data_IF_750267511038
#
_entry.id   IF_750267511038
#
_cell.length_a   1.000
_cell.length_b   1.000
_cell.length_c   1.000
_cell.angle_alpha   90.00
_cell.angle_beta   90.00
_cell.angle_gamma   90.00
#
_symmetry.space_group_name_H-M   'P 1'
#
loop_
_entity.id
_entity.type
_entity.pdbx_description
1 polymer ?
#
# COMPACT_ATOMS: atom_id res chain seq x y z
N UNK A 1 13.05 11.89 1.21
CA UNK A 1 13.30 10.75 1.67
C UNK A 1 13.41 9.78 0.71
N UNK A 2 14.32 8.99 0.36
CA UNK A 2 14.44 7.67 -0.51
C UNK A 2 13.85 6.43 0.52
N UNK A 3 13.02 5.99 -0.22
CA UNK A 3 12.20 4.50 0.02
C UNK A 3 12.17 3.88 -0.55
N UNK A 4 12.57 2.32 -0.30
CA UNK A 4 12.81 1.34 -1.43
C UNK A 4 12.38 0.10 -0.51
N UNK A 5 11.65 -0.49 -1.21
CA UNK A 5 10.84 -1.73 -0.66
C UNK A 5 11.85 -2.79 -1.64
N UNK A 6 12.12 -3.77 -0.14
CA UNK A 6 12.65 -5.47 -0.61
C UNK A 6 11.54 -6.46 -0.43
N UNK A 7 11.07 -7.23 -1.19
CA UNK A 7 10.00 -7.97 -0.92
C UNK A 7 10.61 -8.85 -0.02
N UNK A 8 9.78 -10.12 1.12
CA UNK A 8 10.59 -10.89 1.81
C UNK A 8 11.82 -10.14 2.57
N UNK A 9 12.61 -9.13 2.60
CA UNK A 9 13.49 -8.84 3.43
C UNK A 9 13.12 -7.35 4.04
N UNK A 10 13.02 -6.42 3.58
CA UNK A 10 13.43 -5.33 4.41
C UNK A 10 12.94 -4.08 4.04
N UNK A 11 12.43 -2.54 4.33
CA UNK A 11 11.84 -1.15 3.70
C UNK A 11 13.51 -0.54 4.15
N UNK A 12 14.36 0.08 3.01
CA UNK A 12 15.33 0.70 3.10
C UNK A 12 15.12 2.39 3.68
N UNK A 13 15.09 3.37 4.46
CA UNK A 13 15.03 5.01 4.12
C UNK A 13 16.03 5.38 4.22
N UNK A 14 16.47 5.99 3.17
CA UNK A 14 17.90 6.88 2.90
C UNK A 14 19.13 5.77 3.74
N UNK A 15 19.19 5.79 4.86
CA UNK A 15 20.26 5.13 5.74
C UNK A 15 19.83 4.39 6.38
N UNK A 16 18.60 3.94 7.32
CA UNK A 16 17.92 3.17 7.79
C UNK A 16 17.42 2.07 7.32
N UNK A 17 17.39 0.84 7.53
CA UNK A 17 16.84 -0.45 7.23
C UNK A 17 15.87 -0.74 8.30
N UNK A 18 15.05 -1.30 8.00
CA UNK A 18 13.60 -1.73 9.02
C UNK A 18 13.66 -3.61 8.09
N UNK A 19 13.55 -4.29 8.91
CA UNK A 19 14.36 -5.98 8.47
C UNK A 19 12.54 -6.53 8.73
N UNK A 20 11.91 -7.29 8.11
CA UNK A 20 10.87 -7.88 8.01
C UNK A 20 11.37 -9.45 9.58
N UNK A 21 11.04 -9.66 10.63
CA UNK A 21 11.46 -9.85 11.85
C UNK A 21 12.46 -9.52 12.82
N UNK A 22 12.85 -7.69 12.83
CA UNK A 22 13.59 -7.19 13.05
C UNK A 22 12.66 -7.00 14.74
N UNK A 23 13.42 -7.34 15.75
CA UNK A 23 12.74 -6.84 16.62
C UNK A 23 12.08 -5.06 17.16
N UNK A 24 11.59 -5.30 18.08
CA UNK A 24 10.50 -4.15 18.26
C UNK A 24 11.52 -2.98 18.66
N UNK A 25 12.21 -3.58 19.67
CA UNK A 25 13.35 -2.32 20.19
C UNK A 25 14.33 -1.89 19.13
N UNK A 26 14.72 -2.72 18.46
CA UNK A 26 15.78 -2.35 17.26
C UNK A 26 15.16 -1.15 16.38
N UNK A 27 13.96 -1.67 16.14
CA UNK A 27 13.26 -0.53 15.47
C UNK A 27 12.68 0.58 16.24
N UNK A 28 12.26 0.66 16.91
CA UNK A 28 12.54 2.02 17.87
C UNK A 28 13.85 2.71 17.94
N UNK A 29 15.23 1.81 18.33
CA UNK A 29 16.21 2.77 18.08
C UNK A 29 16.59 3.46 16.78
N UNK A 30 16.18 2.91 16.35
CA UNK A 30 16.47 3.64 14.33
C UNK A 30 15.05 4.69 14.07
N UNK A 31 14.15 4.54 14.15
CA UNK A 31 12.90 5.11 14.20
C UNK A 31 11.86 5.93 15.32
N UNK A 32 12.72 5.76 16.62
CA UNK A 32 12.02 6.40 17.63
C UNK A 32 10.28 5.48 18.10
N UNK A 33 10.18 5.64 19.30
CA UNK A 33 9.14 5.20 19.18
C UNK A 33 7.57 5.60 18.33
N UNK A 34 7.16 4.37 18.21
CA UNK A 34 5.65 5.26 17.54
C UNK A 34 4.60 4.66 18.17
N UNK A 35 3.15 5.64 17.72
CA UNK A 35 2.14 5.50 18.26
C UNK A 35 1.09 4.15 18.31
N UNK A 36 1.40 3.71 19.70
CA UNK A 36 0.55 1.86 19.56
C UNK A 36 -0.94 1.81 19.96
N UNK A 37 -1.21 1.68 19.03
CA UNK A 37 -2.75 1.13 19.12
C UNK A 37 -2.98 -0.38 18.99
N UNK A 38 -3.12 -1.20 20.04
CA UNK A 38 -3.10 -2.55 20.15
C UNK A 38 -1.82 -3.04 19.56
N UNK A 39 -1.59 -3.76 18.56
CA UNK A 39 -0.78 -4.46 17.68
C UNK A 39 0.14 -4.02 16.56
N UNK A 40 -0.49 -2.35 16.54
CA UNK A 40 0.24 -2.23 15.14
C UNK A 40 0.77 -0.67 15.94
N UNK A 41 1.99 -0.24 15.72
CA UNK A 41 2.62 0.81 15.54
C UNK A 41 2.68 1.87 14.53
N UNK A 42 2.40 3.44 14.96
CA UNK A 42 2.33 4.00 13.88
C UNK A 42 3.58 5.17 13.66
N UNK A 43 4.32 5.23 12.40
CA UNK A 43 5.20 6.20 12.39
C UNK A 43 5.04 7.46 11.40
N UNK A 44 5.39 8.59 11.18
CA UNK A 44 5.86 9.71 10.16
C UNK A 44 4.32 9.88 10.01
N UNK A 45 4.14 10.69 10.95
CA UNK A 45 2.55 11.32 11.10
C UNK A 45 1.19 10.07 10.76
N UNK A 46 1.15 8.87 11.03
CA UNK A 46 0.66 7.73 10.62
C UNK A 46 0.67 7.48 9.00
N UNK A 47 1.79 7.71 8.16
CA UNK A 47 2.37 7.74 7.09
C UNK A 47 2.47 6.34 6.86
N UNK A 48 3.12 5.62 8.25
CA UNK A 48 3.61 4.12 7.66
C UNK A 48 3.03 3.38 9.08
N UNK A 49 3.01 2.18 9.16
CA UNK A 49 2.15 0.96 10.08
C UNK A 49 2.70 -0.12 10.05
N UNK A 50 3.63 -0.38 11.63
CA UNK A 50 3.80 -1.41 11.49
C UNK A 50 3.46 -2.07 12.58
N UNK A 51 2.83 -3.88 11.96
CA UNK A 51 2.61 -4.43 12.86
C UNK A 51 3.13 -5.79 12.98
N UNK A 52 3.09 -5.75 14.85
CA UNK A 52 4.46 -6.97 15.79
C UNK A 52 3.38 -8.28 16.21
N UNK A 53 4.45 -9.35 15.87
CA UNK A 53 3.82 -10.47 16.43
C UNK A 53 5.18 -10.95 16.94
N UNK A 54 4.79 -11.22 18.50
CA UNK A 54 6.16 -11.38 19.22
C UNK A 54 6.80 -10.78 19.84
N UNK A 55 6.61 -9.56 19.37
CA UNK A 55 7.68 -7.97 19.44
C UNK A 55 8.34 -8.03 18.35
N UNK A 56 7.88 -8.56 16.66
CA UNK A 56 8.89 -8.68 15.70
C UNK A 56 8.13 -7.82 14.37
N UNK A 57 9.07 -7.46 13.79
CA UNK A 57 8.31 -6.87 12.45
C UNK A 57 7.83 -7.93 11.73
N UNK A 58 6.54 -8.14 11.84
CA UNK A 58 5.70 -8.96 10.60
C UNK A 58 4.63 -8.20 9.29
N UNK A 59 4.73 -7.35 9.63
CA UNK A 59 3.94 -6.22 8.40
C UNK A 59 4.07 -5.05 8.59
N UNK A 60 4.63 -4.39 7.44
CA UNK A 60 4.93 -2.99 7.23
C UNK A 60 3.63 -2.59 6.27
N UNK A 61 3.54 -1.45 6.62
CA UNK A 61 1.67 -0.72 5.51
C UNK A 61 2.65 1.03 5.25
N UNK A 62 2.72 1.12 3.94
CA UNK A 62 2.55 2.24 3.97
C UNK A 62 1.26 2.95 3.44
N UNK A 63 0.74 4.26 3.98
CA UNK A 63 -0.56 4.46 4.35
C UNK A 63 -0.67 5.67 3.61
N UNK A 64 0.75 6.38 2.64
CA UNK A 64 0.70 7.43 2.69
C UNK A 64 -0.41 8.29 1.16
N UNK A 65 -0.27 6.82 0.52
CA UNK A 65 -0.69 7.37 -0.83
C UNK A 65 -0.87 8.17 -1.58
N UNK A 66 -1.25 8.80 -2.21
CA UNK A 66 -0.75 10.37 -3.49
C UNK A 66 -0.64 11.95 -2.79
N UNK A 67 -1.23 11.91 -1.52
CA UNK A 67 -1.63 13.06 -0.99
C UNK A 67 0.01 13.03 0.28
N UNK A 68 0.06 12.05 0.62
CA UNK A 68 1.25 11.85 1.93
C UNK A 68 2.40 11.71 1.04
N UNK A 69 3.45 12.22 2.30
CA UNK A 69 5.39 12.75 1.87
C UNK A 69 5.61 11.72 1.43
N UNK A 70 5.52 10.05 2.53
CA UNK A 70 6.53 9.17 1.82
C UNK A 70 5.60 8.70 0.47
N UNK A 71 6.72 8.50 0.12
CA UNK A 71 7.00 8.03 -1.56
C UNK A 71 7.51 6.61 -1.57
N UNK A 72 7.21 5.38 -1.08
CA UNK A 72 7.99 3.94 -1.13
C UNK A 72 7.92 3.93 -2.97
N UNK A 73 8.97 3.26 -3.28
CA UNK A 73 9.50 2.48 -4.38
C UNK A 73 9.90 0.78 -4.33
N UNK A 74 9.24 -0.02 -5.17
CA UNK A 74 9.27 -1.31 -5.39
C UNK A 74 10.00 -1.45 -6.65
N UNK A 75 11.01 -2.85 -6.98
CA UNK A 75 11.30 -3.03 -8.40
C UNK A 75 11.62 -1.70 -9.23
N UNK A 76 11.96 -0.30 -8.70
CA UNK A 76 12.04 0.55 -9.47
C UNK A 76 11.11 1.51 -9.55
N UNK A 77 10.03 1.04 -9.42
CA UNK A 77 8.19 1.62 -9.46
C UNK A 77 7.89 2.73 -8.80
N UNK A 78 7.42 3.77 -8.76
CA UNK A 78 6.68 4.33 -7.45
C UNK A 78 5.40 3.49 -7.14
N UNK A 79 5.17 3.49 -6.00
CA UNK A 79 4.03 3.03 -5.66
C UNK A 79 2.54 3.91 -5.81
N UNK A 80 2.86 5.31 -5.53
CA UNK A 80 1.72 6.15 -5.03
C UNK A 80 1.34 7.36 -6.10
N UNK A 81 2.43 6.67 -7.19
CA UNK A 81 2.67 7.75 -8.63
C UNK A 81 1.36 6.85 -9.40
N UNK A 82 0.82 7.60 -10.73
CA UNK A 82 0.00 7.45 -11.43
C UNK A 82 0.95 6.26 -12.97
N UNK A 83 1.06 4.69 -12.38
CA UNK A 83 1.38 3.91 -13.04
C UNK A 83 0.95 2.91 -13.29
N UNK A 84 0.45 2.46 -14.50
CA UNK A 84 -0.03 0.86 -14.72
C UNK A 84 0.95 -0.07 -15.04
N UNK A 85 2.33 0.13 -14.82
CA UNK A 85 3.17 -0.64 -14.69
C UNK A 85 3.18 -1.40 -13.43
N UNK A 86 2.87 -0.73 -12.04
CA UNK A 86 3.45 -1.30 -11.18
C UNK A 86 2.61 -2.48 -10.80
N UNK A 87 1.23 -3.26 -11.26
CA UNK A 87 1.01 -4.30 -10.91
C UNK A 87 1.51 -5.07 -11.87
N UNK A 88 1.69 -4.66 -12.76
CA UNK A 88 2.54 -5.40 -13.98
C UNK A 88 4.17 -6.05 -13.27
N UNK A 89 4.72 -5.38 -12.88
CA UNK A 89 5.82 -5.48 -12.04
C UNK A 89 5.86 -6.59 -11.40
N UNK A 90 4.69 -5.80 -10.01
CA UNK A 90 4.53 -7.03 -9.29
C UNK A 90 3.66 -8.62 -9.48
N UNK A 91 3.17 -8.39 -10.21
CA UNK A 91 2.57 -9.63 -11.09
C UNK A 91 3.86 -10.36 -11.18
N UNK A 92 4.44 -9.90 -12.43
CA UNK A 92 5.78 -10.74 -12.91
C UNK A 92 6.84 -11.16 -11.72
N UNK A 93 6.71 -10.59 -10.65
CA UNK A 93 7.88 -11.00 -9.46
C UNK A 93 7.11 -11.71 -8.95
N UNK A 94 5.73 -11.96 -8.94
CA UNK A 94 5.41 -13.24 -8.13
C UNK A 94 4.67 -13.96 -8.93
N UNK A 95 5.64 -14.85 -10.09
CA UNK A 95 5.48 -15.76 -11.08
C UNK A 95 4.32 -15.69 -12.09
N UNK A 96 3.84 -14.66 -12.31
CA UNK A 96 2.93 -14.09 -13.61
C UNK A 96 1.38 -14.06 -12.38
N UNK A 97 1.54 -14.49 -11.25
CA UNK A 97 -0.27 -14.58 -10.33
C UNK A 97 -0.52 -13.20 -9.39
N UNK A 98 -1.67 -13.33 -9.64
CA UNK A 98 -2.58 -12.33 -9.22
C UNK A 98 -3.71 -12.42 -8.53
N UNK A 99 -4.10 -11.94 -6.93
CA UNK A 99 -5.59 -12.89 -6.44
C UNK A 99 -5.76 -11.47 -6.21
N UNK A 100 -7.34 -11.02 -6.68
CA UNK A 100 -8.04 -10.38 -6.69
C UNK A 100 -9.47 -10.74 -5.67
N UNK A 101 -9.72 -11.09 -4.45
CA UNK A 101 -10.71 -11.06 -3.50
C UNK A 101 -11.93 -9.98 -3.62
N UNK A 102 -11.14 -8.73 -4.18
CA UNK A 102 -12.33 -8.12 -3.58
C UNK A 102 -12.73 -6.69 -4.89
N UNK A 103 -12.94 -7.75 -6.37
CA UNK A 103 -13.25 -7.06 -7.56
C UNK A 103 -12.15 -5.37 -7.85
N UNK A 104 -10.95 -5.69 -7.64
CA UNK A 104 -10.25 -4.67 -8.27
C UNK A 104 -9.85 -3.08 -7.31
N UNK A 105 -10.38 -3.41 -5.68
CA UNK A 105 -10.33 -2.56 -4.38
C UNK A 105 -8.95 -2.87 -4.17
N UNK A 106 -8.57 -4.51 -4.01
CA UNK A 106 -7.14 -4.80 -3.53
C UNK A 106 -6.62 -6.14 -3.82
N UNK A 107 -5.13 -5.98 -4.50
CA UNK A 107 -4.53 -7.42 -4.88
C UNK A 107 -3.53 -7.63 -3.75
N UNK A 108 -3.34 -8.70 -3.89
CA UNK A 108 -2.28 -9.37 -3.42
C UNK A 108 -1.58 -10.69 -3.91
N UNK A 109 0.22 -10.13 -4.19
CA UNK A 109 0.68 -11.13 -4.70
C UNK A 109 1.52 -11.83 -3.47
N UNK A 110 1.02 -12.70 -3.57
CA UNK A 110 1.36 -13.66 -2.10
C UNK A 110 2.94 -14.60 -1.96
N UNK A 111 3.37 -14.88 -3.17
CA UNK A 111 4.51 -15.38 -3.42
C UNK A 111 5.72 -13.97 -2.80
N UNK A 112 5.41 -13.14 -3.06
CA UNK A 112 6.37 -11.76 -2.96
C UNK A 112 5.63 -11.17 -1.83
N UNK A 113 4.87 -11.30 -1.11
CA UNK A 113 4.39 -11.21 0.07
C UNK A 113 3.71 -9.51 0.67
N UNK A 114 3.21 -9.33 -1.11
CA UNK A 114 2.69 -7.76 -1.30
C UNK A 114 1.33 -8.26 -1.29
N UNK A 115 0.78 -6.66 -0.72
CA UNK A 115 -0.60 -5.78 -0.98
C UNK A 115 -0.81 -4.54 -1.05
N UNK A 116 -1.64 -4.41 -2.16
CA UNK A 116 -1.80 -3.03 -2.63
C UNK A 116 -3.72 -2.97 -2.06
N UNK A 117 -3.90 -1.71 -2.15
CA UNK A 117 -5.21 -1.47 -1.55
C UNK A 117 -5.59 0.06 -2.20
N UNK A 118 -6.88 0.07 -3.24
CA UNK A 118 -7.39 1.87 -3.25
C UNK A 118 -8.87 2.16 -2.24
N UNK A 119 -9.46 2.94 -2.68
CA UNK A 119 -10.67 3.20 -1.97
C UNK A 119 -11.57 2.94 -3.18
N UNK A 120 -11.35 3.32 -4.44
CA UNK A 120 -12.63 2.92 -5.26
C UNK A 120 -11.90 2.37 -6.70
N UNK A 121 -12.66 1.68 -7.30
CA UNK A 121 -12.17 1.46 -8.75
C UNK A 121 -12.70 2.41 -10.22
N UNK A 122 -11.82 2.11 -11.09
CA UNK A 122 -12.27 2.71 -12.33
C UNK A 122 -13.52 2.17 -12.82
N UNK A 123 -14.35 1.10 -12.31
CA UNK A 123 -15.71 0.50 -13.04
C UNK A 123 -16.61 1.16 -12.13
N UNK A 124 -16.19 1.48 -10.82
CA UNK A 124 -17.28 1.80 -9.71
C UNK A 124 -17.67 3.16 -10.22
N UNK A 125 -16.15 3.90 -10.41
CA UNK A 125 -16.73 5.34 -10.72
C UNK A 125 -17.38 5.82 -12.38
N UNK A 126 -17.20 4.53 -13.10
CA UNK A 126 -18.24 4.55 -14.60
C UNK A 126 -19.68 4.28 -13.95
N UNK A 127 -19.45 3.40 -13.04
CA UNK A 127 -21.43 3.55 -12.85
C UNK A 127 -22.07 4.17 -11.56
N UNK A 128 -21.06 4.80 -11.15
CA UNK A 128 -21.24 6.34 -10.82
C UNK A 128 -21.85 7.07 -11.16
N UNK A 129 -21.12 7.40 -12.17
CA UNK A 129 -21.35 8.36 -13.45
C UNK A 129 -22.30 8.39 -14.36
N UNK A 130 -22.46 7.11 -14.68
CA UNK A 130 -23.70 6.85 -15.64
C UNK A 130 -25.02 6.98 -14.58
N UNK A 131 -25.51 6.29 -12.78
CA UNK A 131 -26.10 6.40 -12.57
C UNK A 131 -26.86 7.76 -12.02
N UNK A 132 -25.29 8.58 -12.12
CA UNK A 132 -26.17 10.26 -12.02
C UNK A 132 -26.65 10.76 -12.56
N UNK A 133 -26.05 10.15 -14.62
CA UNK A 133 -26.65 11.06 -15.12
C UNK A 133 -28.28 10.47 -15.57
N UNK A 134 -28.47 9.04 -15.04
CA UNK A 134 -29.92 8.58 -15.39
C UNK A 134 -30.69 8.97 -14.21
N UNK A 135 -30.56 9.97 -13.51
CA UNK A 135 -31.24 10.47 -12.32
C UNK A 135 -31.50 12.07 -12.89
N UNK A 136 -30.56 12.36 -14.28
CA UNK A 136 -30.95 13.92 -14.30
C UNK A 136 -30.45 14.99 -13.62
N UNK A 137 -29.29 14.26 -12.38
CA UNK A 137 -28.41 15.13 -11.88
C UNK A 137 -26.74 14.75 -12.37
N UNK A 138 -26.34 14.49 -13.38
CA UNK A 138 -25.01 14.68 -13.63
C UNK A 138 -23.79 14.68 -12.54
N UNK A 139 -22.61 14.27 -12.40
CA UNK A 139 -21.59 14.18 -11.36
C UNK A 139 -20.84 15.75 -12.17
N UNK A 140 -20.44 16.60 -11.19
CA UNK A 140 -19.46 17.91 -11.79
C UNK A 140 -18.01 17.29 -12.05
N UNK A 141 -17.40 17.98 -13.11
CA UNK A 141 -16.08 17.74 -13.41
C UNK A 141 -14.82 17.66 -11.73
N UNK A 142 -15.23 18.21 -10.77
CA UNK A 142 -14.71 18.06 -9.39
C UNK A 142 -14.73 16.93 -8.69
N UNK A 143 -16.46 16.48 -8.74
CA UNK A 143 -16.56 15.83 -8.37
C UNK A 143 -16.01 14.23 -9.17
N UNK A 144 -15.79 14.41 -10.11
CA UNK A 144 -15.47 13.24 -11.27
C UNK A 144 -13.86 13.21 -10.97
N UNK A 145 -13.33 14.52 -10.73
CA UNK A 145 -11.58 14.33 -10.39
C UNK A 145 -11.91 13.56 -9.08
N UNK A 146 -12.20 13.72 -8.45
CA UNK A 146 -12.09 13.63 -6.49
C UNK A 146 -11.91 12.27 -6.95
N UNK A 147 -13.57 11.71 -7.37
CA UNK A 147 -13.25 9.78 -7.52
C UNK A 147 -12.66 9.43 -8.33
N UNK A 148 -11.97 9.96 -9.06
CA UNK A 148 -10.78 8.98 -10.18
C UNK A 148 -9.72 8.88 -9.57
N UNK A 149 -9.28 10.22 -8.80
CA UNK A 149 -8.04 10.03 -7.90
C UNK A 149 -8.42 8.59 -7.05
N UNK A 150 -9.02 8.61 -6.05
CA UNK A 150 -9.45 7.27 -5.28
C UNK A 150 -9.19 6.31 -6.21
N UNK A 151 -9.78 6.16 -7.09
CA UNK A 151 -10.01 4.68 -8.28
C UNK A 151 -8.61 4.59 -8.66
N UNK A 152 -7.90 5.58 -9.16
CA UNK A 152 -6.58 5.60 -10.05
C UNK A 152 -5.25 5.50 -9.21
N UNK A 153 -4.73 5.81 -7.96
CA UNK A 153 -3.97 5.80 -7.41
C UNK A 153 -4.14 4.72 -6.22
N UNK A 154 -3.23 4.00 -5.85
CA UNK A 154 -3.22 3.19 -4.49
C UNK A 154 -2.89 4.10 -3.28
N UNK A 155 -3.96 3.74 -2.17
CA UNK A 155 -4.02 4.30 -1.19
C UNK A 155 -2.67 3.62 -0.38
N UNK A 156 -2.77 2.40 -0.08
CA UNK A 156 -1.41 1.53 0.65
C UNK A 156 -1.23 0.80 -0.33
N UNK A 157 0.54 0.72 0.45
CA UNK A 157 1.08 -0.67 0.16
C UNK A 157 1.31 -1.71 1.39
N UNK A 158 1.21 -2.62 1.28
CA UNK A 158 1.65 -3.87 2.50
C UNK A 158 2.69 -5.05 1.99
N UNK A 159 3.38 -4.66 3.01
CA UNK A 159 4.64 -5.78 2.94
C UNK A 159 5.04 -6.56 4.35
N UNK A 160 4.37 -7.77 3.90
CA UNK A 160 4.54 -9.11 4.65
C UNK A 160 5.57 -10.16 4.88
N UNK A 161 5.64 -10.55 6.16
CA UNK A 161 6.66 -11.64 6.39
C UNK A 161 5.97 -13.05 5.30
N UNK A 162 7.18 -13.81 5.01
CA UNK A 162 6.62 -14.89 3.82
C UNK A 162 5.24 -15.60 4.52
N UNK A 163 4.36 -16.31 3.84
CA UNK A 163 3.17 -16.63 3.92
C UNK A 163 2.30 -15.54 4.43
N UNK A 164 2.50 -14.14 4.75
CA UNK A 164 1.51 -13.45 5.45
C UNK A 164 0.16 -13.63 4.47
N UNK A 165 0.15 -13.15 3.58
CA UNK A 165 -1.05 -13.41 2.40
C UNK A 165 -1.62 -14.55 1.96
N UNK A 166 -1.54 -16.01 2.24
CA UNK A 166 -1.47 -16.96 2.14
C UNK A 166 -2.62 -17.89 3.63
N UNK A 167 -2.80 -16.52 4.26
CA UNK A 167 -3.64 -17.37 5.81
C UNK A 167 -4.68 -16.72 5.30
#
# INVERSE_FOLDING_TARGET
MNIQIYPLDKVVFDRVSIFLGMEKAVVELALGAGEEIGNRCYYFNNEMAIDYQENKVNFIEFLSGVDGKLKPAIYGVSVFDVDAALVDVLKTNNDGEICDNENGYSYQFSNISIGLYREATPNEIAEMMEEAKSFGNPMSDDEIQYEMKRANYWATIGIGVAGYYQR
#
